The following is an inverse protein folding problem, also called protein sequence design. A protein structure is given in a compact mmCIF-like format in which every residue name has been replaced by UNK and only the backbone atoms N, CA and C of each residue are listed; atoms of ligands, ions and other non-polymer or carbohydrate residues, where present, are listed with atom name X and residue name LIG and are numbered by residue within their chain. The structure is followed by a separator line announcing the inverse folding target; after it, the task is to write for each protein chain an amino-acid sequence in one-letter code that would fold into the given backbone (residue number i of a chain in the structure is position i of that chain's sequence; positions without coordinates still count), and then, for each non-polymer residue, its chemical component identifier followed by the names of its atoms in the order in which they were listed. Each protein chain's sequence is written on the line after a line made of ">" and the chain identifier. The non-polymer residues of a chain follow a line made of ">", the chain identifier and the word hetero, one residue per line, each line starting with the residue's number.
data_IF_006518058261
#
_entry.id   IF_006518058261
#
_cell.length_a   1.000
_cell.length_b   1.000
_cell.length_c   1.000
_cell.angle_alpha   90.00
_cell.angle_beta   90.00
_cell.angle_gamma   90.00
#
_symmetry.space_group_name_H-M   'P 1'
#
loop_
_entity.id
_entity.type
_entity.pdbx_description
1 polymer ?
#
# COMPACT_ATOMS: atom_id res chain seq x y z
N UNK A 1 2.02 -30.86 -25.00
CA UNK A 1 2.63 -29.88 -25.29
C UNK A 1 1.19 -28.75 -24.38
N UNK A 2 1.25 -28.71 -23.18
CA UNK A 2 0.42 -28.59 -22.15
C UNK A 2 0.91 -26.85 -22.19
N UNK A 3 0.14 -25.92 -22.31
CA UNK A 3 0.42 -24.34 -22.87
C UNK A 3 1.19 -23.87 -21.52
N UNK A 4 2.29 -22.75 -22.33
CA UNK A 4 3.26 -22.04 -21.17
C UNK A 4 2.30 -21.26 -20.25
N UNK A 5 0.63 -21.07 -20.42
CA UNK A 5 0.32 -19.93 -20.02
C UNK A 5 0.69 -19.37 -18.55
N UNK A 6 0.91 -20.18 -17.54
CA UNK A 6 1.71 -19.57 -16.26
C UNK A 6 3.09 -19.79 -16.24
N UNK A 7 4.14 -19.43 -17.04
CA UNK A 7 5.66 -19.63 -16.35
C UNK A 7 6.13 -18.42 -16.44
N UNK A 8 7.14 -17.34 -15.42
CA UNK A 8 8.09 -17.31 -15.40
C UNK A 8 9.29 -17.17 -15.87
N UNK A 9 9.90 -16.47 -16.76
CA UNK A 9 11.47 -16.11 -17.02
C UNK A 9 12.20 -16.85 -15.57
N UNK A 10 13.15 -18.01 -16.50
CA UNK A 10 14.49 -18.35 -15.18
C UNK A 10 14.98 -17.46 -14.61
N UNK A 11 15.20 -17.31 -13.12
CA UNK A 11 16.26 -16.49 -12.35
C UNK A 11 17.42 -16.87 -11.71
N UNK A 12 18.23 -16.28 -11.38
CA UNK A 12 19.59 -16.55 -10.51
C UNK A 12 20.23 -15.43 -10.32
N UNK A 13 20.15 -15.91 -8.93
CA UNK A 13 21.15 -14.78 -7.91
C UNK A 13 22.06 -15.70 -7.27
N UNK A 14 23.56 -14.66 -7.59
CA UNK A 14 24.91 -15.68 -6.40
C UNK A 14 24.60 -14.98 -5.31
N UNK A 15 24.40 -15.86 -4.41
CA UNK A 15 24.24 -15.41 -2.46
C UNK A 15 25.52 -15.48 -2.42
N UNK A 16 26.69 -16.33 -2.63
CA UNK A 16 28.18 -16.47 -1.90
C UNK A 16 29.14 -16.80 -3.30
N UNK A 17 30.12 -16.74 -3.39
CA UNK A 17 31.20 -17.36 -3.67
C UNK A 17 31.32 -18.58 -4.62
N UNK A 18 30.46 -19.14 -3.54
CA UNK A 18 30.39 -20.73 -3.71
C UNK A 18 29.05 -21.45 -3.64
N UNK A 19 28.13 -20.52 -4.03
CA UNK A 19 26.29 -20.93 -3.72
C UNK A 19 25.73 -19.93 -4.66
N UNK A 20 24.53 -20.45 -5.62
CA UNK A 20 23.51 -19.51 -6.23
C UNK A 20 22.46 -20.30 -6.15
N UNK A 21 21.32 -19.31 -6.20
CA UNK A 21 19.97 -19.50 -6.04
C UNK A 21 19.25 -19.55 -7.10
N UNK A 22 18.40 -20.54 -7.61
CA UNK A 22 17.27 -20.29 -8.98
C UNK A 22 16.57 -21.06 -8.67
N UNK A 23 15.51 -19.65 -9.64
CA UNK A 23 14.11 -19.93 -10.54
C UNK A 23 13.62 -20.58 -11.25
N UNK A 24 13.62 -22.08 -11.52
CA UNK A 24 13.24 -22.25 -12.96
C UNK A 24 11.83 -21.46 -13.24
N UNK A 25 11.08 -20.68 -13.06
CA UNK A 25 10.13 -19.85 -13.01
C UNK A 25 9.10 -20.30 -13.38
N UNK A 26 8.77 -21.56 -12.40
CA UNK A 26 7.39 -22.50 -12.68
C UNK A 26 6.91 -22.84 -11.29
N UNK A 27 7.43 -21.86 -10.18
CA UNK A 27 7.18 -22.06 -8.77
C UNK A 27 8.38 -22.79 -7.83
N UNK A 28 9.59 -23.40 -8.50
CA UNK A 28 10.59 -23.96 -8.13
C UNK A 28 11.91 -23.89 -7.42
N UNK A 29 11.84 -23.35 -6.44
CA UNK A 29 13.50 -22.70 -5.89
C UNK A 29 14.62 -24.17 -6.04
N UNK A 30 15.58 -23.74 -5.93
CA UNK A 30 16.69 -24.51 -5.91
C UNK A 30 17.95 -23.61 -5.28
N UNK A 31 18.49 -23.97 -4.58
CA UNK A 31 19.86 -23.92 -3.65
C UNK A 31 20.94 -24.92 -4.40
N UNK A 32 22.30 -24.10 -5.11
CA UNK A 32 23.24 -25.39 -6.27
C UNK A 32 24.24 -25.06 -5.25
N UNK A 33 25.09 -25.37 -5.15
CA UNK A 33 26.72 -25.68 -4.51
C UNK A 33 27.66 -25.59 -5.78
N UNK A 34 28.07 -24.11 -6.42
CA UNK A 34 28.94 -23.93 -7.54
C UNK A 34 30.72 -24.40 -6.94
N UNK A 35 30.78 -24.53 -5.88
CA UNK A 35 32.25 -24.49 -5.59
C UNK A 35 32.88 -22.95 -5.68
N UNK A 36 34.04 -22.78 -5.94
CA UNK A 36 34.68 -21.51 -5.29
C UNK A 36 34.88 -20.96 -7.18
N UNK A 37 34.26 -19.92 -7.02
CA UNK A 37 34.08 -19.61 -8.87
C UNK A 37 35.19 -18.65 -8.88
N UNK A 38 36.07 -18.66 -10.08
CA UNK A 38 37.34 -18.57 -10.23
C UNK A 38 38.55 -18.79 -10.43
N UNK A 39 38.68 -19.98 -9.85
CA UNK A 39 40.00 -20.80 -9.28
C UNK A 39 40.04 -22.05 -10.07
N UNK A 40 40.03 -21.89 -11.25
CA UNK A 40 40.39 -22.46 -13.10
C UNK A 40 39.44 -24.34 -12.29
N UNK A 41 38.71 -24.36 -11.86
CA UNK A 41 38.42 -25.71 -11.47
C UNK A 41 37.05 -25.72 -11.86
N UNK A 42 36.80 -26.61 -12.95
CA UNK A 42 35.41 -26.68 -13.65
C UNK A 42 34.66 -27.79 -12.12
N UNK A 43 34.38 -27.01 -11.33
CA UNK A 43 33.52 -27.85 -10.30
C UNK A 43 32.11 -28.13 -10.43
N UNK A 44 31.58 -29.26 -10.32
CA UNK A 44 30.27 -29.56 -10.41
C UNK A 44 29.29 -29.24 -9.59
N UNK A 45 28.09 -28.45 -10.46
CA UNK A 45 27.16 -27.42 -9.86
C UNK A 45 25.98 -28.80 -9.07
N UNK A 46 26.21 -28.75 -7.78
CA UNK A 46 25.35 -29.86 -6.97
C UNK A 46 24.33 -29.14 -6.35
N UNK A 47 23.41 -29.55 -6.50
CA UNK A 47 21.66 -28.86 -5.88
C UNK A 47 22.01 -29.59 -4.39
N UNK A 48 21.75 -28.07 -3.96
CA UNK A 48 21.65 -28.91 -2.34
C UNK A 48 20.13 -28.75 -1.52
N UNK A 49 19.55 -28.12 -2.30
CA UNK A 49 18.35 -27.44 -2.06
C UNK A 49 17.34 -27.60 -2.89
N UNK A 50 16.07 -28.07 -2.82
CA UNK A 50 14.86 -28.05 -3.84
C UNK A 50 13.48 -28.32 -3.46
N UNK A 51 12.61 -27.05 -3.62
CA UNK A 51 11.16 -27.39 -3.01
C UNK A 51 10.32 -26.37 -3.70
N UNK A 52 8.91 -26.77 -3.92
CA UNK A 52 8.13 -25.89 -5.02
C UNK A 52 7.53 -25.04 -4.26
N UNK A 53 7.28 -24.15 -4.23
CA UNK A 53 6.64 -22.91 -2.99
C UNK A 53 5.60 -22.56 -3.67
N UNK A 54 5.18 -22.96 -4.54
CA UNK A 54 3.38 -23.11 -5.35
C UNK A 54 4.14 -21.66 -6.78
N UNK A 55 2.96 -20.96 -6.46
CA UNK A 55 3.27 -19.96 -7.68
C UNK A 55 4.55 -19.68 -8.13
N UNK A 56 4.32 -19.51 -10.09
CA UNK A 56 5.84 -18.84 -10.80
C UNK A 56 6.60 -17.42 -9.93
N UNK A 57 7.66 -17.49 -9.36
CA UNK A 57 8.07 -16.06 -9.31
C UNK A 57 9.76 -16.01 -9.39
N UNK A 58 9.96 -14.92 -9.38
CA UNK A 58 11.40 -14.33 -9.70
C UNK A 58 12.24 -13.95 -8.30
N UNK A 59 13.65 -14.52 -8.16
CA UNK A 59 14.35 -14.16 -7.38
C UNK A 59 15.53 -12.64 -7.70
N UNK A 60 14.72 -11.45 -6.73
CA UNK A 60 15.60 -10.31 -6.59
C UNK A 60 16.60 -10.64 -5.95
N UNK A 61 17.02 -10.79 -4.63
CA UNK A 61 18.47 -11.09 -4.58
C UNK A 61 18.74 -11.93 -3.21
N UNK A 62 18.99 -12.28 -3.14
CA UNK A 62 20.28 -13.50 -2.00
C UNK A 62 21.10 -13.61 -1.80
N UNK A 63 21.36 -13.85 -0.18
CA UNK A 63 22.54 -14.01 0.18
C UNK A 63 22.57 -14.74 1.70
N UNK A 64 24.24 -15.26 1.30
CA UNK A 64 24.35 -16.66 2.82
C UNK A 64 25.24 -16.17 3.53
N UNK A 65 24.59 -16.24 5.09
CA UNK A 65 24.70 -15.87 6.09
C UNK A 65 25.38 -17.02 7.04
N UNK A 66 26.51 -16.45 7.61
CA UNK A 66 26.86 -17.54 8.55
C UNK A 66 26.90 -17.16 9.89
N UNK A 67 25.75 -17.38 10.69
CA UNK A 67 25.63 -16.63 12.35
C UNK A 67 25.54 -17.90 13.23
N UNK A 68 26.64 -18.36 14.03
CA UNK A 68 26.79 -18.89 15.40
C UNK A 68 27.51 -20.44 15.11
N UNK A 69 28.01 -20.22 14.04
CA UNK A 69 28.53 -21.58 13.33
C UNK A 69 27.39 -22.17 12.16
N UNK A 70 25.90 -22.05 12.17
CA UNK A 70 25.14 -22.34 11.77
C UNK A 70 24.97 -21.48 10.00
N UNK A 71 24.91 -22.51 9.36
CA UNK A 71 24.89 -21.81 7.32
C UNK A 71 23.67 -21.19 7.40
N UNK A 72 23.03 -20.40 6.98
CA UNK A 72 21.71 -20.17 6.31
C UNK A 72 21.89 -19.37 5.12
N UNK A 73 20.51 -19.17 4.13
CA UNK A 73 20.65 -18.72 3.45
C UNK A 73 19.12 -17.77 3.10
N UNK A 74 19.29 -16.41 2.51
CA UNK A 74 18.17 -15.82 2.73
C UNK A 74 18.12 -15.68 1.21
N UNK A 75 16.66 -15.45 0.74
CA UNK A 75 16.12 -15.47 -0.82
C UNK A 75 14.96 -14.24 -0.27
N UNK A 76 15.17 -13.24 -1.49
CA UNK A 76 14.06 -12.35 -1.44
C UNK A 76 13.25 -12.94 -2.72
N UNK A 77 11.86 -13.29 -2.73
CA UNK A 77 11.46 -13.70 -3.86
C UNK A 77 10.29 -12.62 -4.25
N UNK A 78 9.91 -11.78 -5.50
CA UNK A 78 8.94 -11.38 -6.13
C UNK A 78 8.07 -12.57 -6.94
N UNK A 79 6.69 -12.40 -6.54
CA UNK A 79 5.19 -12.75 -7.12
C UNK A 79 4.91 -11.28 -7.10
N UNK A 80 3.81 -11.62 -8.52
CA UNK A 80 2.54 -10.80 -8.99
C UNK A 80 1.54 -11.80 -8.75
N UNK A 81 0.69 -11.28 -7.97
CA UNK A 81 -0.64 -12.08 -7.56
C UNK A 81 -1.60 -11.18 -7.98
N UNK A 82 -2.75 -11.97 -8.96
CA UNK A 82 -3.81 -11.15 -8.57
C UNK A 82 -5.10 -11.16 -7.81
N UNK A 83 -5.39 -9.94 -7.35
CA UNK A 83 -6.29 -9.54 -6.61
C UNK A 83 -7.66 -9.86 -7.28
N UNK A 84 -8.33 -10.14 -7.10
CA UNK A 84 -9.84 -10.97 -7.17
C UNK A 84 -10.90 -9.93 -6.95
N UNK A 85 -10.20 -8.92 -5.93
CA UNK A 85 -11.26 -8.12 -5.38
C UNK A 85 -11.42 -6.94 -5.53
N UNK A 86 -10.07 -6.21 -5.78
CA UNK A 86 -9.39 -4.86 -6.17
C UNK A 86 -9.83 -4.55 -7.77
N UNK A 87 -10.91 -3.82 -6.92
CA UNK A 87 -11.61 -3.29 -8.58
C UNK A 87 -11.24 -1.59 -9.09
N UNK A 88 -10.00 -1.30 -8.30
CA UNK A 88 -10.21 0.06 -8.11
C UNK A 88 -8.54 0.43 -8.56
N UNK A 89 -8.32 -0.32 -8.59
CA UNK A 89 -6.17 -0.79 -9.34
C UNK A 89 -6.03 -1.91 -10.44
N UNK A 90 -5.15 -2.35 -10.72
CA UNK A 90 -4.13 -2.80 -11.60
C UNK A 90 -4.92 -4.48 -11.40
N UNK A 91 -5.43 -4.54 -10.42
CA UNK A 91 -6.22 -5.99 -10.15
C UNK A 91 -4.71 -6.59 -9.36
N UNK A 92 -3.77 -6.01 -9.21
CA UNK A 92 -2.68 -7.31 -9.09
C UNK A 92 -2.27 -6.75 -7.46
N UNK A 93 -2.07 -6.97 -7.08
CA UNK A 93 -0.85 -6.91 -5.58
C UNK A 93 0.49 -7.60 -5.79
N UNK A 94 1.76 -7.27 -5.38
CA UNK A 94 3.26 -7.40 -5.46
C UNK A 94 3.70 -8.13 -3.82
N UNK A 95 3.64 -9.54 -4.33
CA UNK A 95 4.32 -9.83 -2.85
C UNK A 95 5.63 -10.22 -3.05
N UNK A 96 6.15 -9.85 -1.68
CA UNK A 96 7.97 -10.25 -1.23
C UNK A 96 7.91 -11.05 -0.52
N UNK A 97 8.40 -12.39 -0.89
CA UNK A 97 8.66 -13.60 0.14
C UNK A 97 10.25 -13.45 0.49
N UNK A 98 10.30 -13.33 1.81
CA UNK A 98 11.58 -13.86 2.39
C UNK A 98 11.80 -14.74 2.85
N UNK A 99 12.32 -15.74 2.01
CA UNK A 99 12.85 -17.54 2.44
C UNK A 99 14.12 -17.35 3.26
N UNK A 100 13.94 -17.99 4.20
CA UNK A 100 15.27 -18.59 5.27
C UNK A 100 15.38 -19.90 4.84
N UNK A 101 16.46 -19.99 4.41
CA UNK A 101 16.88 -21.50 4.32
C UNK A 101 17.84 -21.93 5.45
N UNK A 102 18.01 -22.78 6.32
CA UNK A 102 19.01 -22.95 7.32
C UNK A 102 19.05 -24.67 6.98
N UNK A 103 20.54 -24.95 7.88
CA UNK A 103 21.38 -26.25 7.73
C UNK A 103 20.70 -27.48 8.97
N UNK A 104 19.95 -28.11 8.58
CA UNK A 104 19.71 -29.15 9.78
C UNK A 104 20.95 -29.96 10.50
N UNK A 105 20.59 -29.51 11.84
CA UNK A 105 21.69 -29.75 13.05
C UNK A 105 21.82 -31.57 13.11
N UNK A 106 21.23 -32.20 12.66
CA UNK A 106 21.28 -33.96 12.93
C UNK A 106 21.65 -34.55 11.89
N UNK A 107 21.92 -34.47 10.46
CA UNK A 107 22.54 -34.78 9.77
C UNK A 107 23.61 -34.08 8.65
N UNK A 108 23.55 -32.35 8.76
CA UNK A 108 24.26 -31.77 8.54
C UNK A 108 24.41 -31.92 6.84
N UNK A 109 23.79 -32.38 6.24
CA UNK A 109 23.42 -32.29 4.48
C UNK A 109 22.02 -31.68 3.97
N UNK A 110 21.33 -31.45 4.78
CA UNK A 110 20.21 -31.28 4.14
C UNK A 110 19.72 -29.73 4.94
N UNK A 111 19.60 -29.16 3.72
CA UNK A 111 18.75 -27.71 3.91
C UNK A 111 17.56 -27.75 4.37
N UNK A 112 16.75 -26.77 5.37
CA UNK A 112 15.10 -26.82 5.27
C UNK A 112 14.89 -25.56 5.07
N UNK A 113 13.94 -25.12 4.84
CA UNK A 113 12.84 -23.41 5.02
C UNK A 113 12.41 -23.74 6.72
N UNK A 114 13.50 -22.69 6.98
CA UNK A 114 13.51 -22.06 8.39
C UNK A 114 12.45 -21.25 8.95
N UNK A 115 12.15 -19.90 8.36
CA UNK A 115 11.44 -18.57 8.20
C UNK A 115 10.98 -18.08 6.57
N UNK A 116 9.83 -18.17 6.82
CA UNK A 116 9.27 -17.31 5.64
C UNK A 116 8.33 -15.84 5.90
N UNK A 117 8.84 -14.81 5.61
CA UNK A 117 8.09 -13.97 5.96
C UNK A 117 7.67 -13.41 4.19
N UNK A 118 6.23 -12.46 4.71
CA UNK A 118 5.86 -12.64 3.17
C UNK A 118 5.16 -11.00 3.36
N UNK A 119 5.62 -10.36 2.75
CA UNK A 119 5.47 -8.33 2.34
C UNK A 119 4.44 -8.26 1.29
N UNK A 120 3.37 -7.34 1.30
CA UNK A 120 2.18 -7.08 -0.05
C UNK A 120 2.57 -5.52 -0.05
N UNK A 121 2.45 -5.13 -1.13
CA UNK A 121 2.25 -3.77 -1.77
C UNK A 121 1.65 -3.73 -2.83
N UNK A 122 1.13 -2.51 -3.28
CA UNK A 122 0.21 -2.09 -4.42
C UNK A 122 1.11 -1.76 -6.02
N UNK A 123 2.49 -1.94 -5.88
CA UNK A 123 3.86 -1.71 -6.81
C UNK A 123 4.78 -2.30 -6.89
N UNK A 124 5.49 -2.95 -7.95
CA UNK A 124 7.00 -3.45 -7.92
C UNK A 124 7.73 -2.49 -7.26
N UNK A 125 8.54 -3.04 -6.77
CA UNK A 125 9.45 -2.31 -6.22
C UNK A 125 10.73 -1.83 -7.26
N UNK A 126 11.55 -0.87 -7.12
CA UNK A 126 12.15 -0.24 -7.59
C UNK A 126 13.55 -0.84 -7.68
N UNK A 127 13.79 -1.51 -6.43
CA UNK A 127 14.69 -1.83 -5.45
C UNK A 127 14.24 -2.50 -4.40
N UNK A 128 15.03 -4.20 -4.20
CA UNK A 128 14.73 -4.54 -2.99
C UNK A 128 15.82 -5.30 -2.70
N UNK A 129 16.55 -5.45 -1.21
CA UNK A 129 17.49 -6.39 -1.20
C UNK A 129 17.49 -6.34 0.51
N UNK A 130 17.97 -7.51 0.60
CA UNK A 130 18.26 -8.32 1.64
C UNK A 130 20.19 -7.46 2.69
N UNK A 131 19.75 -6.83 3.77
CA UNK A 131 20.62 -6.24 4.68
C UNK A 131 21.86 -7.41 4.63
N UNK A 132 23.27 -6.80 4.70
CA UNK A 132 23.82 -7.87 4.47
C UNK A 132 24.40 -8.52 5.72
N UNK A 133 24.21 -8.43 6.73
CA UNK A 133 23.47 -8.70 8.44
C UNK A 133 22.41 -9.78 8.74
N UNK A 134 21.60 -9.64 7.10
CA UNK A 134 20.36 -10.52 7.16
C UNK A 134 19.13 -10.15 8.16
N UNK A 135 19.10 -9.28 8.61
CA UNK A 135 18.57 -8.58 9.92
C UNK A 135 17.74 -7.59 9.56
N UNK A 136 17.85 -7.28 8.01
CA UNK A 136 16.59 -6.20 7.34
C UNK A 136 16.37 -6.40 5.95
N UNK A 137 15.39 -5.62 5.21
CA UNK A 137 14.83 -5.51 4.33
C UNK A 137 14.91 -4.10 4.30
N UNK A 138 15.55 -3.58 2.73
CA UNK A 138 16.04 -2.47 1.46
C UNK A 138 14.50 -2.39 0.98
N UNK A 139 13.42 -1.48 0.78
CA UNK A 139 12.63 -1.98 -0.31
C UNK A 139 13.04 -0.01 -0.75
N UNK A 140 12.80 0.46 -1.83
CA UNK A 140 12.26 1.36 -2.50
C UNK A 140 11.61 1.21 -3.51
N UNK A 141 10.00 1.60 -3.46
CA UNK A 141 9.13 1.38 -4.37
C UNK A 141 7.84 2.90 -4.53
N UNK A 142 7.39 2.87 -4.96
CA UNK A 142 6.03 4.01 -5.25
C UNK A 142 5.03 3.95 -4.49
N UNK A 143 4.74 3.08 -3.42
CA UNK A 143 3.92 2.32 -2.70
C UNK A 143 4.61 1.91 -1.78
N UNK A 144 3.95 1.87 -0.09
CA UNK A 144 4.44 0.94 0.77
C UNK A 144 4.02 -0.89 0.54
N UNK A 145 5.24 -0.98 1.21
CA UNK A 145 4.44 -2.63 1.61
C UNK A 145 4.54 -2.82 3.46
N UNK A 146 3.34 -3.88 3.79
CA UNK A 146 3.03 -4.37 4.83
C UNK A 146 3.50 -5.98 4.47
N UNK A 147 4.22 -6.15 6.14
CA UNK A 147 3.92 -7.57 6.61
C UNK A 147 2.37 -8.41 6.47
N UNK A 148 2.38 -9.78 6.58
CA UNK A 148 1.05 -10.74 6.44
C UNK A 148 1.96 -11.57 7.39
N UNK A 149 1.42 -11.52 8.45
CA UNK A 149 1.45 -12.36 9.33
C UNK A 149 0.34 -13.72 8.77
N UNK A 150 1.33 -14.95 9.00
CA UNK A 150 0.67 -15.82 8.10
C UNK A 150 -0.34 -17.05 8.81
N UNK A 151 -0.53 -16.71 9.98
CA UNK A 151 -1.44 -17.21 11.22
C UNK A 151 -2.90 -16.75 11.42
N UNK A 152 -4.06 -17.46 10.74
CA UNK A 152 -5.38 -17.40 11.22
C UNK A 152 -5.78 -16.34 10.16
N UNK A 153 -7.07 -16.51 9.21
CA UNK A 153 -7.95 -16.16 8.54
C UNK A 153 -8.10 -14.76 9.33
N UNK A 154 -8.00 -13.57 8.48
CA UNK A 154 -8.08 -12.08 8.86
C UNK A 154 -9.98 -11.64 9.10
N UNK A 155 -10.12 -12.52 10.11
CA UNK A 155 -11.15 -11.23 10.93
C UNK A 155 -10.24 -9.86 11.63
N UNK A 156 -10.81 -8.64 10.96
CA UNK A 156 -9.99 -7.36 10.76
C UNK A 156 -10.43 -7.21 12.26
N UNK A 157 -8.84 -7.94 13.34
CA UNK A 157 -8.79 -6.74 14.61
C UNK A 157 -8.09 -5.81 14.05
N UNK A 158 -9.16 -4.80 14.44
CA UNK A 158 -8.33 -3.13 14.10
C UNK A 158 -8.25 -3.20 16.02
N UNK A 159 -6.89 -3.13 16.12
CA UNK A 159 -6.45 -2.59 17.29
C UNK A 159 -5.48 -1.23 16.72
N UNK A 160 -6.02 -0.32 17.20
CA UNK A 160 -5.18 1.15 17.51
C UNK A 160 -3.94 0.89 17.99
N UNK A 161 -2.73 1.54 17.23
CA UNK A 161 -2.29 2.55 17.35
C UNK A 161 -1.45 3.37 16.53
N UNK A 162 -1.46 4.48 17.04
CA UNK A 162 -1.87 6.09 16.62
C UNK A 162 -0.78 6.22 15.94
N UNK A 163 -0.89 6.62 14.19
CA UNK A 163 -0.19 7.58 13.98
C UNK A 163 -1.24 7.56 12.61
N UNK A 164 -1.72 8.46 12.60
CA UNK A 164 -2.45 9.46 11.63
C UNK A 164 -1.85 9.72 10.31
N UNK A 165 -1.74 8.87 9.45
CA UNK A 165 -1.42 8.37 8.08
C UNK A 165 -2.96 8.81 7.23
N UNK A 166 -3.15 10.25 7.38
CA UNK A 166 -4.58 10.41 6.32
C UNK A 166 -4.70 9.21 5.22
N UNK A 167 -5.35 8.22 5.44
CA UNK A 167 -6.45 7.34 3.89
C UNK A 167 -6.79 8.57 3.23
N UNK A 168 -6.87 8.91 2.25
CA UNK A 168 -7.91 9.89 1.39
C UNK A 168 -8.91 9.09 1.67
N UNK A 169 -10.19 9.66 1.41
CA UNK A 169 -11.40 9.11 1.70
C UNK A 169 -12.01 8.31 0.49
N UNK A 170 -12.46 7.75 0.18
CA UNK A 170 -12.93 7.49 -0.94
C UNK A 170 -14.16 8.03 -1.41
N UNK A 171 -14.69 8.88 -1.06
CA UNK A 171 -15.86 9.57 -1.38
C UNK A 171 -15.53 10.69 -0.14
N UNK A 172 -16.30 12.19 -0.94
CA UNK A 172 -16.62 13.33 0.17
C UNK A 172 -17.97 13.60 -0.23
N UNK A 173 -18.72 13.87 1.11
CA UNK A 173 -19.76 14.40 1.22
C UNK A 173 -20.31 15.58 1.68
N UNK A 174 -21.27 16.39 2.00
CA UNK A 174 -21.70 17.37 2.03
C UNK A 174 -23.18 17.37 2.34
N UNK A 175 -23.21 18.35 3.56
CA UNK A 175 -24.99 18.71 3.90
C UNK A 175 -25.44 19.65 4.22
N UNK A 176 -26.89 20.19 3.73
CA UNK A 176 -27.67 21.01 4.36
C UNK A 176 -28.43 20.95 5.05
N UNK A 177 -29.32 21.83 5.60
CA UNK A 177 -30.76 20.97 6.23
C UNK A 177 -31.40 20.48 4.84
N UNK A 178 -31.34 20.52 3.75
CA UNK A 178 -32.57 20.13 2.79
C UNK A 178 -31.77 18.90 1.92
N UNK A 179 -30.55 18.96 1.33
CA UNK A 179 -30.47 17.85 0.83
C UNK A 179 -28.65 17.52 1.10
N UNK A 180 -28.26 16.58 0.40
CA UNK A 180 -26.60 15.97 1.03
C UNK A 180 -26.42 15.91 -0.86
N UNK A 181 -24.90 16.02 -0.83
CA UNK A 181 -24.14 16.35 -2.12
C UNK A 181 -23.24 15.33 -1.89
N UNK A 182 -22.98 14.00 -2.17
CA UNK A 182 -21.82 13.32 -2.07
C UNK A 182 -21.19 13.66 -3.76
N UNK A 183 -19.87 13.37 -3.92
CA UNK A 183 -18.94 13.65 -4.14
C UNK A 183 -17.78 12.37 -4.92
N UNK A 184 -17.86 12.13 -5.59
CA UNK A 184 -16.66 10.55 -5.91
C UNK A 184 -15.98 11.09 -7.39
N UNK A 185 -14.88 11.03 -6.84
CA UNK A 185 -13.53 10.58 -8.11
C UNK A 185 -14.22 9.63 -9.09
N UNK A 186 -13.86 10.17 -10.13
CA UNK A 186 -13.88 8.58 -11.49
C UNK A 186 -12.68 8.82 -11.83
N UNK A 187 -12.48 7.34 -12.55
CA UNK A 187 -10.95 7.21 -13.30
C UNK A 187 -11.27 7.91 -14.64
N UNK A 188 -10.09 8.47 -14.90
CA UNK A 188 -9.84 8.95 -16.75
C UNK A 188 -10.66 7.63 -17.51
N UNK A 189 -11.39 9.15 -17.88
CA UNK A 189 -12.59 8.20 -19.58
C UNK A 189 -13.55 7.14 -19.21
N UNK A 190 -13.94 7.68 -17.93
CA UNK A 190 -14.92 7.08 -17.56
C UNK A 190 -16.55 8.09 -18.22
N UNK A 191 -17.60 7.20 -18.54
CA UNK A 191 -18.56 7.54 -19.84
C UNK A 191 -19.85 7.10 -18.82
N UNK A 192 -21.12 7.93 -19.29
CA UNK A 192 -21.92 7.98 -18.55
C UNK A 192 -22.63 6.84 -18.05
N UNK A 193 -22.49 5.56 -19.24
CA UNK A 193 -22.84 4.37 -19.51
C UNK A 193 -22.41 3.57 -18.65
N UNK A 194 -20.91 4.13 -18.08
CA UNK A 194 -20.49 3.00 -17.42
C UNK A 194 -20.88 3.19 -15.47
N UNK A 195 -21.86 3.83 -15.46
CA UNK A 195 -22.73 4.84 -14.01
C UNK A 195 -23.50 3.88 -13.57
N UNK A 196 -23.82 3.17 -13.17
CA UNK A 196 -25.14 2.93 -12.44
C UNK A 196 -25.43 3.28 -10.91
N UNK A 197 -26.45 4.35 -10.96
CA UNK A 197 -27.28 5.32 -9.26
C UNK A 197 -27.89 4.44 -9.60
N UNK A 198 -28.83 3.70 -8.45
CA UNK A 198 -29.93 3.61 -7.67
C UNK A 198 -30.22 4.08 -6.66
N UNK A 199 -31.39 4.99 -6.63
CA UNK A 199 -32.19 5.67 -5.49
C UNK A 199 -32.85 4.43 -4.97
N UNK A 200 -33.05 4.56 -3.54
CA UNK A 200 -34.41 3.78 -2.92
C UNK A 200 -34.30 5.13 -1.62
N UNK A 201 -35.17 4.64 -0.98
CA UNK A 201 -36.16 5.50 0.66
C UNK A 201 -34.81 5.45 1.00
N UNK A 202 -34.41 4.40 1.77
CA UNK A 202 -33.70 4.09 2.80
C UNK A 202 -32.09 3.50 2.83
N UNK A 203 -32.14 3.41 1.31
CA UNK A 203 -30.77 2.49 0.52
C UNK A 203 -30.35 3.40 -0.43
N UNK A 204 -29.04 3.05 -0.93
CA UNK A 204 -28.45 4.15 -2.12
C UNK A 204 -27.30 2.96 -2.37
N UNK A 205 -27.48 2.72 -3.73
CA UNK A 205 -26.36 2.09 -4.53
C UNK A 205 -25.93 2.55 -5.76
N UNK A 206 -24.19 2.48 -5.68
CA UNK A 206 -23.04 3.53 -6.37
C UNK A 206 -22.97 2.18 -7.38
N UNK A 207 -23.03 1.74 -8.81
CA UNK A 207 -22.21 1.09 -9.37
C UNK A 207 -21.35 1.81 -10.62
N UNK A 208 -20.03 1.55 -10.73
CA UNK A 208 -19.40 2.02 -11.92
C UNK A 208 -18.44 0.37 -12.94
N UNK A 209 -18.52 0.68 -13.82
CA UNK A 209 -18.60 -0.46 -14.95
C UNK A 209 -18.27 -1.78 -14.21
N UNK A 210 -19.60 -2.29 -13.32
CA UNK A 210 -19.70 -3.52 -12.74
C UNK A 210 -19.39 -3.50 -11.06
N UNK A 211 -18.46 -2.41 -10.85
CA UNK A 211 -17.64 -2.28 -9.42
C UNK A 211 -18.67 -1.52 -8.49
N UNK A 212 -18.83 -1.94 -7.66
CA UNK A 212 -19.64 -1.63 -6.43
C UNK A 212 -19.12 -0.51 -5.70
N UNK A 213 -19.35 0.92 -5.69
CA UNK A 213 -18.54 2.08 -5.07
C UNK A 213 -19.12 2.25 -3.73
N UNK A 214 -20.26 2.29 -3.86
CA UNK A 214 -21.40 2.42 -2.54
C UNK A 214 -22.27 1.71 -2.20
N UNK A 215 -22.57 1.02 -1.40
CA UNK A 215 -23.86 0.36 -1.61
C UNK A 215 -24.15 0.47 0.41
N UNK A 216 -25.35 1.26 0.99
CA UNK A 216 -26.33 0.76 2.07
C UNK A 216 -27.40 1.01 2.25
N UNK A 217 -27.44 0.96 3.59
CA UNK A 217 -28.33 1.70 4.67
C UNK A 217 -28.10 3.03 4.74
N UNK A 218 -28.78 4.11 4.21
CA UNK A 218 -29.04 5.36 4.29
C UNK A 218 -29.04 5.92 5.99
N UNK A 219 -28.57 6.75 6.63
CA UNK A 219 -29.48 7.61 7.74
C UNK A 219 -30.28 7.88 7.69
N UNK A 220 -30.33 8.36 7.14
CA UNK A 220 -32.47 8.73 7.33
C UNK A 220 -32.91 8.01 5.63
N UNK A 221 -34.46 8.70 5.91
CA UNK A 221 -35.01 8.24 4.48
C UNK A 221 -34.94 9.37 3.56
N UNK A 222 -34.47 9.36 2.13
CA UNK A 222 -34.71 10.43 1.07
C UNK A 222 -35.42 10.14 0.37
N UNK A 223 -35.77 11.44 -0.45
CA UNK A 223 -36.79 11.07 -1.66
C UNK A 223 -36.33 11.00 -2.90
N UNK A 224 -36.13 9.93 -3.13
CA UNK A 224 -35.42 9.09 -4.23
C UNK A 224 -36.16 9.52 -5.88
N UNK A 225 -37.28 9.61 -5.44
CA UNK A 225 -37.46 10.63 -6.86
C UNK A 225 -37.02 12.26 -7.19
N UNK A 226 -36.90 12.99 -6.26
CA UNK A 226 -36.04 14.23 -6.70
C UNK A 226 -34.59 14.24 -6.89
N UNK A 227 -34.40 13.21 -6.31
CA UNK A 227 -32.55 13.01 -5.74
C UNK A 227 -32.04 12.55 -7.46
N UNK A 228 -31.09 13.23 -7.95
CA UNK A 228 -30.21 13.04 -9.10
C UNK A 228 -28.63 13.04 -9.44
N UNK A 229 -27.88 12.54 -10.06
CA UNK A 229 -27.25 12.71 -10.34
C UNK A 229 -26.14 13.53 -11.62
N UNK A 230 -24.94 13.25 -11.52
CA UNK A 230 -24.13 14.01 -12.53
C UNK A 230 -23.17 14.02 -12.70
N UNK A 231 -22.15 13.60 -13.88
CA UNK A 231 -20.74 13.66 -13.78
C UNK A 231 -20.11 15.42 -14.32
N UNK A 232 -19.29 14.97 -13.55
CA UNK A 232 -18.42 16.92 -14.00
C UNK A 232 -17.28 16.30 -15.12
N UNK A 233 -17.04 17.84 -15.73
CA UNK A 233 -16.03 17.98 -16.24
C UNK A 233 -14.15 17.48 -16.12
N UNK A 234 -14.58 17.77 -14.69
CA UNK A 234 -13.26 17.32 -14.11
C UNK A 234 -13.16 15.66 -13.62
N UNK A 235 -13.77 14.63 -13.96
CA UNK A 235 -14.18 13.18 -14.24
C UNK A 235 -14.61 13.23 -12.41
N UNK A 236 -15.12 13.58 -12.13
CA UNK A 236 -16.20 13.74 -10.79
C UNK A 236 -17.78 13.01 -10.79
N UNK A 237 -18.10 12.44 -10.52
CA UNK A 237 -19.48 12.03 -9.87
C UNK A 237 -20.32 12.85 -8.46
N UNK A 238 -20.98 13.42 -8.75
CA UNK A 238 -22.01 14.74 -8.03
C UNK A 238 -23.05 13.78 -8.24
N UNK A 239 -23.61 13.50 -6.97
CA UNK A 239 -24.97 12.48 -6.50
C UNK A 239 -25.67 14.04 -5.61
N UNK A 240 -26.68 14.37 -5.52
CA UNK A 240 -27.58 14.86 -5.14
C UNK A 240 -29.09 14.42 -4.36
N UNK A 241 -28.84 13.73 -2.85
CA UNK A 241 -29.68 13.21 -2.23
C UNK A 241 -30.90 14.52 -1.58
N UNK A 242 -31.97 14.48 -1.49
CA UNK A 242 -32.92 15.20 -1.12
C UNK A 242 -33.29 14.63 0.35
N UNK A 243 -33.29 15.13 1.42
CA UNK A 243 -33.98 14.56 2.67
C UNK A 243 -35.30 14.60 2.58
N UNK A 244 -35.72 13.60 2.88
CA UNK A 244 -37.27 13.90 3.45
C UNK A 244 -37.61 14.11 4.35
N UNK A 245 -36.78 14.32 5.85
CA UNK A 245 -37.07 14.79 6.72
C UNK A 245 -35.98 15.94 6.80
N UNK A 246 -36.61 17.33 6.44
CA UNK A 246 -35.78 18.73 6.16
C UNK A 246 -35.62 18.73 7.92
N UNK A 247 -34.11 19.29 8.04
CA UNK A 247 -33.73 20.00 9.34
C UNK A 247 -32.63 18.87 10.06
N UNK A 248 -33.02 17.74 9.58
CA UNK A 248 -32.34 16.57 10.51
C UNK A 248 -30.97 16.23 9.79
N UNK A 249 -29.84 16.73 10.61
CA UNK A 249 -28.45 16.93 10.75
C UNK A 249 -28.02 15.11 10.81
N UNK A 250 -27.10 14.85 9.29
CA UNK A 250 -27.06 13.22 9.40
C UNK A 250 -25.82 12.93 10.04
N UNK A 251 -25.17 12.33 11.19
CA UNK A 251 -23.88 11.99 11.61
C UNK A 251 -22.86 11.26 10.84
N UNK A 252 -23.81 10.23 9.94
CA UNK A 252 -22.70 9.77 9.01
C UNK A 252 -23.82 9.27 7.66
N UNK A 253 -23.69 9.14 6.41
CA UNK A 253 -24.21 9.00 5.39
C UNK A 253 -24.78 7.49 4.92
N UNK A 254 -24.27 6.68 5.31
CA UNK A 254 -24.06 5.31 5.40
C UNK A 254 -23.82 4.55 6.65
N UNK A 255 -25.31 3.55 7.13
CA UNK A 255 -24.24 3.34 8.18
C UNK A 255 -23.60 2.62 8.47
N UNK A 256 -22.99 2.55 9.34
CA UNK A 256 -21.40 1.70 9.33
C UNK A 256 -20.40 1.86 8.48
N UNK A 257 -20.70 2.99 7.46
CA UNK A 257 -19.56 3.00 6.20
C UNK A 257 -18.73 4.32 7.01
N UNK A 258 -17.10 4.01 7.14
CA UNK A 258 -16.34 5.06 7.62
C UNK A 258 -15.04 5.52 6.50
N UNK A 259 -15.47 5.04 5.01
CA UNK A 259 -15.11 5.40 4.04
C UNK A 259 -15.24 6.66 3.53
N UNK A 260 -16.08 7.60 4.11
CA UNK A 260 -16.88 8.76 3.45
C UNK A 260 -16.34 9.81 4.55
N UNK A 261 -15.71 10.93 3.73
CA UNK A 261 -15.38 12.19 4.83
C UNK A 261 -16.98 13.06 4.98
N UNK A 262 -17.18 13.66 5.40
CA UNK A 262 -17.98 14.77 5.80
C UNK A 262 -17.37 16.23 5.81
N UNK A 263 -17.54 17.08 4.63
CA UNK A 263 -16.88 18.55 4.12
C UNK A 263 -17.93 18.84 4.83
N UNK A 264 -17.61 19.96 6.20
CA UNK A 264 -18.35 20.45 6.92
C UNK A 264 -17.70 21.96 5.91
N UNK A 265 -18.64 22.89 5.54
CA UNK A 265 -18.36 24.20 5.08
C UNK A 265 -17.10 25.08 5.67
N UNK A 266 -16.36 25.90 4.81
CA UNK A 266 -15.81 26.75 5.22
C UNK A 266 -16.00 27.97 6.58
N UNK A 267 -17.51 28.31 5.88
CA UNK A 267 -17.75 28.96 6.39
C UNK A 267 -17.76 28.63 8.01
N UNK A 268 -18.10 27.59 8.15
CA UNK A 268 -17.85 27.08 10.02
C UNK A 268 -16.61 27.01 10.82
N UNK A 269 -15.30 26.80 10.07
CA UNK A 269 -14.15 26.52 10.28
C UNK A 269 -13.80 27.92 10.77
N UNK A 270 -14.10 28.68 9.81
CA UNK A 270 -13.72 29.97 10.53
C UNK A 270 -14.36 30.62 11.78
N UNK A 271 -15.41 30.46 12.25
CA UNK A 271 -16.38 30.61 13.30
C UNK A 271 -15.31 29.77 14.48
N UNK A 272 -14.92 28.63 14.16
CA UNK A 272 -14.34 27.91 15.18
C UNK A 272 -13.07 28.23 15.42
N UNK A 273 -12.29 28.64 14.38
CA UNK A 273 -10.78 29.28 14.18
C UNK A 273 -10.99 30.51 14.91
N UNK A 274 -12.10 31.59 14.89
CA UNK A 274 -12.17 32.62 15.48
C UNK A 274 -12.40 31.97 16.96
N UNK A 275 -13.22 31.25 17.42
CA UNK A 275 -13.32 31.25 18.91
C UNK A 275 -12.44 30.10 19.44
N UNK A 276 -11.68 29.44 18.58
CA UNK A 276 -10.12 29.23 19.38
C UNK A 276 -8.80 30.14 19.17
N UNK A 277 -9.25 31.39 18.20
CA UNK A 277 -8.20 32.24 18.59
C UNK A 277 -7.91 33.11 19.79
N UNK A 278 -8.36 33.02 20.63
CA UNK A 278 -8.79 33.62 22.50
C UNK A 278 -8.01 32.61 23.30
N UNK A 279 -7.86 31.22 22.57
CA UNK A 279 -6.88 30.09 23.64
C UNK A 279 -5.77 29.99 23.23
N UNK A 280 -5.22 30.81 21.76
CA UNK A 280 -3.82 30.78 21.70
C UNK A 280 -3.43 32.24 22.11
N UNK A 281 -3.36 33.10 22.65
CA UNK A 281 -2.81 33.64 23.46
C UNK A 281 -1.46 33.74 24.42
N UNK A 282 -0.46 33.72 23.64
CA UNK A 282 1.04 34.03 23.99
C UNK A 282 1.21 34.89 23.89
N UNK A 283 0.34 36.13 25.02
CA UNK A 283 1.41 37.33 25.64
C UNK A 283 1.86 36.59 27.09
N UNK A 284 3.55 36.42 26.17
CA UNK A 284 4.49 36.19 26.95
C UNK A 284 5.82 36.22 26.18
N UNK A 285 5.65 37.73 25.95
CA UNK A 285 7.02 37.95 25.54
C UNK A 285 7.37 39.33 26.29
N UNK A 286 8.76 39.76 27.10
CA UNK A 286 8.67 41.25 27.59
C UNK A 286 10.21 41.69 27.05
N UNK A 287 9.34 43.07 26.65
CA UNK A 287 10.33 44.37 26.21
C UNK A 287 11.36 44.45 24.93
N UNK A 288 11.01 45.91 24.66
CA UNK A 288 11.48 46.16 23.47
C UNK A 288 13.32 46.53 22.89
N UNK A 289 14.07 46.29 23.53
CA UNK A 289 15.48 46.94 24.08
C UNK A 289 16.78 45.99 23.49
N UNK A 290 16.45 45.10 22.26
CA UNK A 290 17.72 44.92 21.84
C UNK A 290 17.76 44.86 20.48
N UNK A 291 18.69 45.70 19.73
CA UNK A 291 19.14 45.92 18.28
C UNK A 291 19.89 44.74 17.75
N UNK A 292 19.02 44.44 16.85
CA UNK A 292 18.98 43.95 15.33
C UNK A 292 18.13 42.91 14.43
N UNK A 293 17.85 43.28 13.31
CA UNK A 293 16.43 42.90 12.88
C UNK A 293 17.27 41.08 12.10
N UNK A 294 16.05 40.29 12.58
CA UNK A 294 16.15 38.69 11.99
C UNK A 294 15.72 38.54 10.53
N UNK A 295 16.69 38.82 9.42
CA UNK A 295 16.44 38.34 8.22
C UNK A 295 17.99 38.91 7.38
N UNK A 296 18.47 37.28 7.02
CA UNK A 296 19.55 37.45 6.13
C UNK A 296 19.14 37.07 4.59
N UNK A 297 18.65 38.39 3.97
CA UNK A 297 18.36 38.06 2.75
C UNK A 297 19.04 37.34 1.43
N UNK A 298 20.36 36.94 1.96
CA UNK A 298 20.74 36.07 1.50
C UNK A 298 20.74 34.26 1.46
N UNK A 299 20.05 34.05 2.57
CA UNK A 299 19.17 32.83 2.47
C UNK A 299 17.55 32.77 1.04
N UNK A 300 17.37 33.85 0.84
CA UNK A 300 16.14 33.78 -0.62
C UNK A 300 16.83 33.61 -1.61
N UNK A 301 18.16 33.58 -2.43
CA UNK A 301 18.15 33.13 -3.71
C UNK A 301 18.33 31.89 -4.01
N UNK A 302 18.32 30.62 -3.09
CA UNK A 302 18.84 29.44 -3.28
C UNK A 302 17.65 28.53 -3.59
N UNK A 303 16.25 29.03 -3.73
CA UNK A 303 14.99 28.03 -4.58
C UNK A 303 14.85 27.98 -6.01
N UNK A 304 15.57 28.37 -6.50
CA UNK A 304 15.84 28.46 -8.10
C UNK A 304 16.48 27.02 -8.46
N UNK A 305 16.37 26.46 -8.16
CA UNK A 305 17.53 24.83 -8.83
C UNK A 305 16.55 23.83 -8.31
N UNK A 306 15.44 24.02 -8.86
CA UNK A 306 14.49 22.41 -9.47
C UNK A 306 14.15 21.71 -10.18
N UNK A 307 15.04 20.76 -10.22
CA UNK A 307 15.00 19.65 -10.78
C UNK A 307 13.64 18.79 -9.98
N UNK A 308 13.03 18.36 -10.91
CA UNK A 308 11.89 17.53 -11.16
C UNK A 308 11.59 16.33 -10.11
N UNK A 309 12.02 16.37 -8.77
CA UNK A 309 12.17 14.82 -8.09
C UNK A 309 10.68 14.49 -8.10
N UNK A 310 10.46 12.95 -8.56
CA UNK A 310 9.16 12.34 -8.23
C UNK A 310 9.50 11.82 -6.76
N UNK A 311 8.53 11.80 -6.32
CA UNK A 311 8.66 11.46 -4.32
C UNK A 311 9.17 9.84 -4.73
N UNK A 312 10.30 9.34 -4.46
CA UNK A 312 10.57 7.79 -4.72
C UNK A 312 10.63 7.61 -3.06
N UNK A 313 9.66 6.48 -2.56
CA UNK A 313 9.79 6.12 -0.90
C UNK A 313 10.79 4.96 -0.75
N UNK A 314 12.02 4.99 0.37
CA UNK A 314 13.05 4.19 1.00
C UNK A 314 12.65 3.98 2.05
N UNK A 315 11.96 2.91 1.95
CA UNK A 315 12.06 2.50 3.86
C UNK A 315 12.60 1.50 3.83
N UNK A 316 13.22 1.56 4.97
CA UNK A 316 14.56 0.67 5.86
C UNK A 316 13.09 0.14 6.59
N UNK A 317 13.17 -1.31 6.08
CA UNK A 317 12.53 -1.63 7.27
C UNK A 317 12.84 -3.12 8.36
N UNK A 318 13.30 -2.43 9.40
CA UNK A 318 13.70 -3.61 10.36
C UNK A 318 13.11 -4.73 11.10
N UNK A 319 13.33 -5.79 10.90
CA UNK A 319 12.69 -6.79 10.99
C UNK A 319 13.19 -7.18 12.98
N UNK A 320 12.34 -7.11 13.29
CA UNK A 320 12.92 -7.29 15.21
C UNK A 320 11.80 -8.67 15.29
#
# INVERSE_FOLDING_TARGET
>A
LTACDNRLCASIHFTSSTGVTLSDGTGRLYVIGTGERGNSASEKWEIMFNEELGDPFIIIHSISLLKAEEHSIAILILRIEKEELDMKGSCFYVSLEWVTISKKNKDGKKYEITKRDILRGKSVPNYAAIEPNGNGLMIVSYKSFKFVQVDQDLEENMNEDMSEKIQEPLYYWQQTEDDLTVTVRLPENSIKEDVHVQFLPDHINIILRDCQLLEGKLYSSIDHESSTWIIKENNSLEIFLIKKNEGLTWPELVVGDKQGELIRDSAQCAAIAERLMHLTSEELNPNPDKEKPPCNAQELEECDIFLKRVPVYADLMAVH
#
